data_IF_463362222094
#
_entry.id   IF_463362222094
#
_cell.length_a   1.000
_cell.length_b   1.000
_cell.length_c   1.000
_cell.angle_alpha   90.00
_cell.angle_beta   90.00
_cell.angle_gamma   90.00
#
_symmetry.space_group_name_H-M   'P 1'
#
loop_
_entity.id
_entity.type
_entity.pdbx_description
1 polymer ?
#
# COMPACT_ATOMS: atom_id res chain seq x y z
N UNK A 1 -12.48 -12.19 -14.02
CA UNK A 1 -12.78 -10.81 -13.04
C UNK A 1 -11.83 -9.96 -13.66
N UNK A 2 -12.47 -8.64 -13.00
CA UNK A 2 -11.84 -7.74 -13.59
C UNK A 2 -11.66 -6.53 -12.32
N UNK A 3 -10.19 -6.13 -12.06
CA UNK A 3 -9.90 -4.81 -11.12
C UNK A 3 -9.68 -3.46 -11.70
N UNK A 4 -10.16 -2.18 -11.20
CA UNK A 4 -9.55 -1.27 -11.51
C UNK A 4 -9.36 -0.52 -10.29
N UNK A 5 -8.10 -0.15 -10.29
CA UNK A 5 -7.07 0.48 -9.46
C UNK A 5 -6.99 1.82 -9.88
N UNK A 6 -7.57 2.99 -8.68
CA UNK A 6 -7.58 4.45 -9.66
C UNK A 6 -6.97 4.76 -7.98
N UNK A 7 -5.46 5.45 -8.30
CA UNK A 7 -4.94 6.51 -7.40
C UNK A 7 -5.37 7.59 -7.20
N UNK A 8 -5.99 7.76 -5.59
CA UNK A 8 -6.18 8.74 -4.92
C UNK A 8 -5.47 10.04 -4.45
N UNK A 9 -4.49 9.30 -3.61
CA UNK A 9 -3.07 10.13 -3.26
C UNK A 9 -1.82 9.61 -3.84
N UNK A 10 -0.58 9.86 -4.37
CA UNK A 10 0.60 9.86 -4.06
C UNK A 10 1.71 11.20 -4.36
N UNK A 11 2.14 11.09 -3.79
CA UNK A 11 3.96 12.21 -3.72
C UNK A 11 3.83 13.01 -5.05
N UNK A 12 3.17 12.43 -6.08
CA UNK A 12 3.39 13.59 -7.47
C UNK A 12 2.07 13.03 -8.62
N UNK A 13 1.58 14.52 -8.90
CA UNK A 13 0.15 14.07 -9.61
C UNK A 13 0.53 14.99 -10.95
N UNK A 14 0.17 14.53 -12.36
CA UNK A 14 -0.22 14.87 -13.55
C UNK A 14 -1.47 15.67 -14.10
N UNK A 15 -1.95 15.08 -12.89
CA UNK A 15 -3.96 15.55 -13.49
C UNK A 15 -3.98 16.82 -13.42
N UNK A 16 -5.12 17.63 -14.23
CA UNK A 16 -5.90 18.50 -13.56
C UNK A 16 -6.56 18.98 -12.39
N UNK A 17 -6.25 19.61 -11.57
CA UNK A 17 -7.20 19.56 -10.37
C UNK A 17 -6.93 18.79 -9.22
N UNK A 18 -6.37 17.90 -9.70
CA UNK A 18 -5.74 17.08 -8.82
C UNK A 18 -4.68 17.51 -7.68
N UNK A 19 -4.40 17.14 -6.79
CA UNK A 19 -3.41 17.42 -5.56
C UNK A 19 -2.36 15.97 -5.02
N UNK A 20 -1.51 16.40 -4.95
CA UNK A 20 -0.69 15.78 -4.11
C UNK A 20 -0.38 15.72 -2.62
N UNK A 21 0.38 15.03 -2.26
CA UNK A 21 0.62 15.08 -0.93
C UNK A 21 1.83 14.05 -0.43
N UNK A 22 2.44 13.80 0.33
CA UNK A 22 3.45 12.95 0.72
C UNK A 22 2.51 11.69 1.26
N UNK A 23 2.43 10.93 0.57
CA UNK A 23 1.02 9.52 0.94
C UNK A 23 0.88 8.68 -0.06
N UNK A 24 0.07 7.75 0.50
CA UNK A 24 -0.82 7.00 -0.55
C UNK A 24 -2.00 6.40 -0.18
N UNK A 25 -2.64 6.54 -1.25
CA UNK A 25 -4.42 6.20 -1.06
C UNK A 25 -4.79 5.22 -2.38
N UNK A 26 -5.06 4.09 -2.63
CA UNK A 26 -5.98 3.32 -3.82
C UNK A 26 -6.95 3.40 -3.97
N UNK A 27 -7.78 3.60 -4.69
CA UNK A 27 -9.41 2.92 -4.24
C UNK A 27 -8.89 1.85 -5.67
N UNK A 28 -9.75 0.33 -5.26
CA UNK A 28 -9.72 -0.72 -5.80
C UNK A 28 -11.54 -1.40 -5.93
N UNK A 29 -11.50 -1.28 -6.96
CA UNK A 29 -13.02 -1.58 -7.57
C UNK A 29 -13.51 -2.96 -8.29
N UNK A 30 -13.99 -3.75 -7.65
CA UNK A 30 -14.23 -5.12 -8.24
C UNK A 30 -15.76 -5.67 -7.85
N UNK A 31 -16.58 -6.20 -8.94
CA UNK A 31 -17.62 -6.89 -9.05
C UNK A 31 -18.71 -5.97 -7.75
N UNK A 32 -18.60 -4.80 -7.72
CA UNK A 32 -19.64 -4.09 -7.19
C UNK A 32 -19.28 -3.12 -5.68
N UNK A 33 -17.70 -4.07 -5.55
CA UNK A 33 -17.40 -3.57 -4.20
C UNK A 33 -16.04 -2.34 -4.52
N UNK A 34 -15.79 -1.35 -3.39
CA UNK A 34 -15.11 -0.73 -3.48
C UNK A 34 -14.62 -0.16 -2.39
N UNK A 35 -13.12 -0.69 -2.27
CA UNK A 35 -12.12 -1.16 -1.15
C UNK A 35 -11.10 0.47 -1.14
N UNK A 36 -10.99 0.72 0.02
CA UNK A 36 -9.81 2.13 -0.12
C UNK A 36 -8.79 0.41 0.49
N UNK A 37 -7.39 1.14 0.33
CA UNK A 37 -6.05 0.78 0.27
C UNK A 37 -5.17 2.43 0.60
N UNK A 38 -5.48 2.31 2.35
CA UNK A 38 -4.62 3.70 3.09
C UNK A 38 -5.54 4.86 2.62
N UNK A 39 -5.21 5.60 3.25
CA UNK A 39 -6.18 7.01 3.26
C UNK A 39 -4.91 8.44 2.66
N UNK A 40 -3.79 8.67 2.59
CA UNK A 40 -2.33 9.14 2.77
C UNK A 40 -2.90 9.66 4.00
N UNK A 41 -2.54 11.59 3.74
CA UNK A 41 -2.11 11.88 4.74
C UNK A 41 -2.94 12.94 5.89
N UNK A 42 -3.96 13.27 4.56
CA UNK A 42 -4.94 14.40 5.13
C UNK A 42 -6.13 13.95 4.67
N UNK A 43 -7.26 14.73 4.31
CA UNK A 43 -8.69 14.29 3.34
C UNK A 43 -8.55 14.64 1.95
N UNK A 44 -6.94 15.04 1.60
CA UNK A 44 -6.95 14.82 -0.03
C UNK A 44 -7.30 13.95 -0.69
N UNK A 45 -7.13 12.68 -0.56
CA UNK A 45 -8.01 11.94 -0.89
C UNK A 45 -9.38 11.50 -1.06
N UNK A 46 -10.32 12.30 -0.15
CA UNK A 46 -11.36 12.67 -0.31
C UNK A 46 -11.56 14.28 -1.98
N UNK A 47 -10.83 14.94 -1.62
CA UNK A 47 -10.76 15.75 -2.38
C UNK A 47 -10.62 15.46 -3.91
N UNK A 48 -9.81 14.86 -4.01
CA UNK A 48 -9.01 14.09 -5.52
C UNK A 48 -10.16 12.83 -5.84
N UNK A 49 -10.76 12.38 -4.44
CA UNK A 49 -12.19 11.32 -5.28
C UNK A 49 -13.19 11.74 -6.09
N UNK A 50 -13.61 13.55 -5.35
CA UNK A 50 -14.59 14.12 -5.74
C UNK A 50 -14.51 14.47 -6.64
N UNK A 51 -13.13 14.76 -7.39
CA UNK A 51 -13.03 15.03 -9.28
C UNK A 51 -12.76 14.18 -9.90
N UNK A 52 -12.54 13.14 -9.42
CA UNK A 52 -13.05 11.80 -10.18
C UNK A 52 -13.96 10.91 -10.15
N UNK A 53 -15.37 12.05 -9.89
CA UNK A 53 -16.81 11.21 -9.52
C UNK A 53 -16.72 9.86 -8.58
N UNK A 54 -15.55 10.01 -7.45
CA UNK A 54 -15.63 8.46 -6.78
C UNK A 54 -16.65 9.18 -5.42
N UNK A 55 -17.36 8.43 -4.74
CA UNK A 55 -18.17 8.33 -3.54
C UNK A 55 -17.13 7.66 -2.55
N UNK A 56 -16.76 8.74 -1.44
CA UNK A 56 -15.83 7.59 -0.70
C UNK A 56 -16.98 7.14 0.53
N UNK A 57 -18.05 7.84 0.72
CA UNK A 57 -19.37 7.28 1.28
C UNK A 57 -19.73 6.00 0.89
N UNK A 58 -19.44 5.35 -0.37
CA UNK A 58 -20.02 4.39 -1.05
C UNK A 58 -19.04 2.99 -0.68
N UNK A 59 -17.29 3.61 -0.13
CA UNK A 59 -16.32 2.69 0.21
C UNK A 59 -17.44 1.17 1.63
N UNK A 60 -16.81 0.13 0.90
CA UNK A 60 -17.22 -1.13 1.81
C UNK A 60 -16.21 -1.10 2.78
N UNK A 61 -15.16 -1.35 2.61
CA UNK A 61 -13.94 -1.62 3.19
C UNK A 61 -12.55 -0.70 3.13
N UNK A 62 -12.53 -0.03 4.32
CA UNK A 62 -11.06 0.73 4.24
C UNK A 62 -9.93 -0.36 4.87
N UNK A 63 -8.90 -0.51 3.98
CA UNK A 63 -7.74 -1.36 4.21
C UNK A 63 -6.33 -0.41 4.86
N UNK A 64 -5.64 -0.69 6.13
CA UNK A 64 -4.56 0.05 6.49
C UNK A 64 -3.84 -0.47 6.44
N UNK A 65 -2.48 -0.32 5.46
CA UNK A 65 -1.87 -1.27 5.56
C UNK A 65 0.15 -1.41 6.79
N UNK A 66 -0.34 -0.26 7.27
CA UNK A 66 0.44 0.08 7.99
C UNK A 66 0.01 0.85 9.14
N UNK A 67 0.92 1.31 10.55
CA UNK A 67 0.58 2.11 11.06
C UNK A 67 1.08 4.01 10.98
N UNK A 68 1.89 3.78 10.19
CA UNK A 68 2.38 5.54 9.09
C UNK A 68 1.07 6.52 9.44
N UNK A 69 1.82 8.06 9.35
CA UNK A 69 0.77 8.93 9.29
C UNK A 69 0.23 9.35 7.93
N UNK A 70 1.56 8.98 6.86
CA UNK A 70 1.17 9.19 5.68
C UNK A 70 0.27 8.01 4.60
N UNK A 71 -0.11 6.92 5.32
CA UNK A 71 -1.24 6.08 5.37
C UNK A 71 -2.65 6.64 6.13
N UNK A 72 -2.49 6.99 7.04
CA UNK A 72 -3.35 6.60 7.98
C UNK A 72 -3.97 8.18 8.46
N UNK A 73 -3.41 9.18 8.03
CA UNK A 73 -3.54 10.70 8.36
C UNK A 73 -4.69 10.92 7.98
N UNK A 74 -5.81 10.24 6.84
CA UNK A 74 -6.75 10.33 6.20
C UNK A 74 -8.40 9.91 7.00
N UNK A 75 -7.50 9.24 8.46
CA UNK A 75 -8.20 8.10 8.46
C UNK A 75 -9.59 8.96 9.31
N UNK A 76 -9.42 9.79 10.21
CA UNK A 76 -10.41 10.64 10.87
C UNK A 76 -11.30 10.83 9.54
N UNK A 77 -10.87 11.69 8.69
CA UNK A 77 -12.15 12.02 7.35
C UNK A 77 -12.41 11.47 6.67
N UNK A 78 -12.12 10.00 6.79
CA UNK A 78 -13.00 8.65 6.34
C UNK A 78 -13.96 8.50 6.84
N UNK A 79 -13.53 8.37 8.66
CA UNK A 79 -14.54 7.74 9.63
C UNK A 79 -15.85 8.86 9.62
N UNK A 80 -14.99 10.28 9.04
CA UNK A 80 -16.25 11.20 8.96
C UNK A 80 -17.17 11.72 7.77
N UNK A 81 -16.77 10.64 6.71
CA UNK A 81 -17.88 10.76 5.49
C UNK A 81 -18.72 9.12 5.31
N UNK A 82 -17.56 8.14 5.92
CA UNK A 82 -18.52 7.12 5.46
C UNK A 82 -18.52 6.58 6.63
N UNK A 83 -19.77 6.07 6.95
CA UNK A 83 -20.63 5.24 8.21
C UNK A 83 -20.65 3.94 8.10
N UNK A 84 -20.55 2.94 6.96
CA UNK A 84 -21.00 1.89 7.04
C UNK A 84 -19.56 0.90 6.72
N UNK A 85 -18.31 1.24 6.26
CA UNK A 85 -17.22 0.35 5.88
C UNK A 85 -16.41 0.09 6.96
N UNK A 86 -16.29 -1.41 6.83
CA UNK A 86 -15.32 -1.53 7.86
C UNK A 86 -13.78 -1.61 7.91
N UNK A 87 -13.11 -0.83 8.70
CA UNK A 87 -11.18 -1.15 8.66
C UNK A 87 -10.40 -1.98 8.89
N UNK A 88 -9.85 -2.61 8.04
CA UNK A 88 -9.46 -4.06 8.55
C UNK A 88 -7.89 -3.13 8.34
N UNK A 89 -7.38 -3.89 9.55
CA UNK A 89 -5.58 -3.73 9.79
C UNK A 89 -5.20 -4.50 10.73
N UNK A 90 -3.96 -4.60 10.64
CA UNK A 90 -3.81 -5.18 12.21
C UNK A 90 -3.62 -4.25 13.69
N UNK A 91 -3.59 -5.01 14.64
CA UNK A 91 -3.97 -4.00 15.64
C UNK A 91 -2.69 -3.13 16.07
N UNK A 92 -1.38 -3.73 15.87
CA UNK A 92 -0.06 -2.77 16.64
C UNK A 92 0.07 -2.22 14.76
N UNK A 93 -1.28 -1.77 14.38
CA UNK A 93 -1.20 -0.44 13.06
C UNK A 93 -1.41 0.94 13.59
N UNK A 94 -2.48 0.87 15.01
CA UNK A 94 -3.09 1.90 15.90
C UNK A 94 -2.35 2.00 16.66
N UNK A 95 -0.92 0.92 17.14
CA UNK A 95 0.01 1.71 18.24
C UNK A 95 0.92 3.16 18.05
N UNK A 96 1.59 4.01 18.57
CA UNK A 96 2.28 4.80 18.65
C UNK A 96 3.43 4.42 18.34
N UNK A 97 3.64 5.35 16.96
CA UNK A 97 4.97 5.28 15.62
C UNK A 97 5.93 6.25 15.96
N UNK A 98 7.30 6.41 15.95
CA UNK A 98 7.86 7.17 16.14
C UNK A 98 9.12 6.76 14.73
N UNK A 99 9.56 8.12 13.89
CA UNK A 99 10.60 8.58 13.32
C UNK A 99 11.85 8.85 13.59
N UNK A 100 13.11 8.30 14.01
CA UNK A 100 13.84 9.07 15.55
C UNK A 100 12.53 9.15 16.94
N UNK A 101 12.86 10.34 17.48
CA UNK A 101 11.93 11.37 18.59
C UNK A 101 10.88 12.21 17.75
N UNK A 102 10.15 12.19 16.58
CA UNK A 102 8.90 12.34 15.67
C UNK A 102 8.22 11.57 15.23
N UNK A 103 7.04 11.68 16.39
CA UNK A 103 5.54 10.91 16.63
C UNK A 103 5.13 10.76 14.77
N UNK A 104 4.74 9.87 14.34
CA UNK A 104 4.26 9.49 12.65
C UNK A 104 3.30 8.54 13.00
N UNK A 105 2.86 7.87 13.82
CA UNK A 105 1.97 7.18 13.68
C UNK A 105 0.42 7.76 13.65
N UNK A 106 -0.78 7.01 13.90
CA UNK A 106 -1.99 7.46 13.39
C UNK A 106 -2.42 8.48 14.94
N UNK A 107 -3.10 9.77 14.37
CA UNK A 107 -2.96 10.46 15.31
C UNK A 107 -4.29 10.30 16.30
N UNK A 108 -3.95 10.62 17.84
CA UNK A 108 -4.89 10.24 18.63
C UNK A 108 -5.98 8.50 18.32
N UNK A 109 -5.12 7.87 18.17
CA UNK A 109 -5.18 6.37 17.92
C UNK A 109 -6.16 5.84 19.34
N UNK A 110 -6.18 6.48 20.63
CA UNK A 110 -7.02 6.04 21.72
C UNK A 110 -8.38 6.78 21.73
N UNK A 111 -8.29 7.68 20.76
CA UNK A 111 -9.89 8.78 20.61
C UNK A 111 -10.47 7.78 19.75
N UNK A 112 -10.16 6.86 18.54
CA UNK A 112 -11.11 6.20 17.47
C UNK A 112 -11.93 4.98 18.23
N UNK A 113 -13.39 5.18 17.75
CA UNK A 113 -14.39 4.44 17.67
C UNK A 113 -14.07 3.11 17.33
N UNK A 114 -13.52 1.94 17.43
CA UNK A 114 -13.12 0.73 16.56
C UNK A 114 -14.25 -0.58 16.86
N UNK A 115 -15.63 -0.07 16.92
CA UNK A 115 -16.75 -0.69 16.98
C UNK A 115 -16.71 -1.34 15.44
N UNK A 116 -15.65 -0.39 14.50
CA UNK A 116 -15.84 -0.81 13.25
C UNK A 116 -14.16 -1.14 12.52
N UNK A 117 -13.44 -1.56 13.30
CA UNK A 117 -12.60 -2.62 13.34
C UNK A 117 -12.36 -3.88 13.20
N UNK A 118 -11.96 -4.80 12.30
CA UNK A 118 -11.50 -5.73 11.98
C UNK A 118 -10.18 -5.73 12.54
N UNK A 119 -9.45 -6.60 13.27
CA UNK A 119 -8.32 -6.96 13.79
C UNK A 119 -7.79 -8.03 12.39
N UNK A 120 -6.94 -8.40 11.69
CA UNK A 120 -6.50 -9.64 11.08
C UNK A 120 -5.14 -10.13 11.42
N UNK A 121 -4.63 -11.08 11.70
CA UNK A 121 -3.57 -11.97 12.28
C UNK A 121 -3.26 -12.72 11.57
N UNK A 122 -3.67 -13.34 9.99
CA UNK A 122 -3.68 -14.39 9.51
C UNK A 122 -3.72 -14.37 7.39
N UNK A 123 -3.38 -14.63 6.59
CA UNK A 123 -4.21 -14.90 5.58
C UNK A 123 -5.86 -14.83 5.13
N UNK A 124 -6.47 -13.69 4.66
CA UNK A 124 -7.95 -13.27 4.93
C UNK A 124 -8.02 -13.40 3.43
N UNK A 125 -9.14 -13.72 2.66
CA UNK A 125 -9.81 -13.31 1.83
C UNK A 125 -11.27 -12.43 1.72
N UNK A 126 -10.63 -11.19 1.52
CA UNK A 126 -11.91 -10.21 2.34
C UNK A 126 -13.23 -9.86 1.28
N UNK A 127 -13.05 -9.95 -0.18
CA UNK A 127 -14.11 -10.66 -1.13
C UNK A 127 -13.53 -12.04 -2.05
N UNK A 128 -14.49 -12.09 -2.85
CA UNK A 128 -13.77 -13.11 -4.02
C UNK A 128 -12.51 -12.72 -4.42
N UNK A 129 -11.43 -13.32 -4.32
CA UNK A 129 -10.01 -12.83 -4.92
C UNK A 129 -9.63 -11.89 -4.66
N UNK A 130 -10.15 -10.73 -3.47
CA UNK A 130 -8.80 -10.21 -2.73
C UNK A 130 -8.61 -10.30 -1.59
N UNK A 131 -7.39 -10.81 -1.38
CA UNK A 131 -6.48 -11.33 -0.65
C UNK A 131 -5.64 -10.40 0.42
N UNK A 132 -5.96 -10.82 2.16
CA UNK A 132 -5.20 -10.07 2.52
C UNK A 132 -3.71 -10.95 3.35
N UNK A 133 -2.45 -10.19 3.05
CA UNK A 133 -1.33 -11.01 3.72
C UNK A 133 -0.75 -9.73 5.32
N UNK A 134 -1.25 -10.71 6.11
CA UNK A 134 -0.54 -9.67 7.61
C UNK A 134 0.59 -10.40 7.82
N UNK A 135 0.78 -11.75 7.68
CA UNK A 135 2.18 -12.52 7.55
C UNK A 135 2.96 -12.24 6.90
N UNK A 136 4.18 -11.29 6.82
CA UNK A 136 5.09 -11.16 5.85
C UNK A 136 6.43 -11.67 6.64
N UNK A 137 6.98 -12.99 6.25
CA UNK A 137 8.13 -13.22 7.03
C UNK A 137 9.07 -12.51 6.30
N UNK A 138 10.56 -12.32 7.35
CA UNK A 138 11.70 -11.96 6.50
C UNK A 138 12.50 -12.80 6.28
N UNK A 139 12.71 -13.50 4.64
CA UNK A 139 13.47 -14.38 4.51
C UNK A 139 15.00 -13.45 3.90
N UNK A 140 14.84 -12.43 3.45
CA UNK A 140 15.72 -11.29 3.10
C UNK A 140 16.11 -10.12 4.02
N UNK A 141 16.51 -10.34 5.32
CA UNK A 141 17.08 -9.05 5.91
C UNK A 141 17.46 -7.74 5.13
N UNK A 142 18.49 -7.79 4.04
CA UNK A 142 18.69 -7.21 3.60
C UNK A 142 18.09 -6.08 2.56
N UNK A 143 16.73 -6.37 1.99
CA UNK A 143 15.25 -5.39 1.75
C UNK A 143 15.09 -5.01 2.90
N UNK A 144 14.76 -5.09 4.07
CA UNK A 144 14.16 -4.55 5.32
C UNK A 144 14.47 -2.74 5.24
N UNK A 145 13.50 -2.23 6.10
CA UNK A 145 13.50 -0.97 6.08
C UNK A 145 13.01 -0.42 8.02
N UNK A 146 13.95 -0.94 9.10
CA UNK A 146 13.42 -0.80 10.39
C UNK A 146 14.02 0.42 10.84
N UNK A 147 15.36 0.50 9.83
CA UNK A 147 16.67 1.63 10.94
C UNK A 147 15.40 3.41 10.83
N UNK A 148 15.67 3.49 11.95
CA UNK A 148 15.77 4.89 12.86
C UNK A 148 13.78 4.99 13.20
N UNK A 149 13.03 3.92 13.11
CA UNK A 149 11.80 3.45 13.63
C UNK A 149 11.81 2.75 14.65
N UNK A 150 10.36 3.24 15.44
CA UNK A 150 9.89 2.62 16.70
C UNK A 150 8.64 2.54 16.71
N UNK A 151 8.14 1.80 17.97
CA UNK A 151 6.86 1.71 18.19
C UNK A 151 6.95 1.10 19.55
N UNK A 152 5.22 2.24 19.72
CA UNK A 152 4.85 1.80 21.40
C UNK A 152 4.34 0.65 21.73
N UNK A 153 5.24 -0.30 22.54
CA UNK A 153 4.25 -1.57 22.93
C UNK A 153 3.74 -1.35 24.29
N UNK A 154 3.08 -2.02 24.67
CA UNK A 154 2.75 -2.38 26.42
C UNK A 154 4.26 -2.60 27.31
N UNK A 155 5.13 -3.05 26.67
CA UNK A 155 6.68 -3.03 27.23
C UNK A 155 7.28 -1.87 27.33
N UNK A 156 6.69 -0.99 26.45
CA UNK A 156 7.83 0.32 25.95
C UNK A 156 8.20 0.18 24.68
N UNK A 157 8.82 1.32 24.25
CA UNK A 157 8.89 1.82 23.05
C UNK A 157 10.37 1.31 22.68
N UNK A 158 10.43 0.35 21.63
CA UNK A 158 10.87 -0.64 20.41
C UNK A 158 11.53 -0.15 19.94
N UNK A 159 12.16 -1.05 19.03
CA UNK A 159 12.44 -0.83 17.17
C UNK A 159 11.36 -1.94 16.61
N UNK A 160 10.77 -0.82 15.71
CA UNK A 160 9.89 -1.16 14.97
C UNK A 160 10.47 -1.96 13.87
N UNK A 161 9.72 -3.24 13.77
CA UNK A 161 9.94 -4.13 12.67
C UNK A 161 8.91 -4.55 12.03
N UNK A 162 7.95 -3.56 12.14
CA UNK A 162 6.50 -3.07 11.19
C UNK A 162 5.88 -4.85 11.34
N UNK A 163 5.52 -5.26 12.22
CA UNK A 163 4.88 -6.09 12.77
C UNK A 163 3.21 -5.99 11.97
N UNK A 164 3.16 -4.52 12.56
CA UNK A 164 1.94 -4.16 11.82
C UNK A 164 1.31 -4.30 10.00
N UNK A 165 2.58 -4.38 9.57
CA UNK A 165 2.62 -4.27 7.64
C UNK A 165 1.89 -5.12 6.96
N UNK A 166 0.74 -4.75 6.08
CA UNK A 166 0.15 -6.32 5.39
C UNK A 166 0.32 -5.48 4.32
N UNK A 167 0.21 -6.44 2.99
CA UNK A 167 0.26 -6.34 1.35
C UNK A 167 -1.09 -7.23 1.00
N UNK A 168 -1.39 -6.69 -0.41
CA UNK A 168 -2.85 -7.13 -0.78
C UNK A 168 -2.83 -7.90 -1.82
N UNK A 169 -2.91 -9.17 -2.12
CA UNK A 169 -3.30 -9.95 -3.72
C UNK A 169 -4.32 -9.74 -4.29
N UNK A 170 -4.59 -9.41 -5.37
CA UNK A 170 -5.91 -9.41 -6.49
C UNK A 170 -5.59 -11.19 -7.38
N UNK A 171 -6.59 -11.51 -7.40
CA UNK A 171 -6.53 -12.90 -8.38
C UNK A 171 -7.50 -12.48 -9.39
N UNK A 172 -7.31 -12.95 -10.32
CA UNK A 172 -8.45 -13.02 -11.85
C UNK A 172 -8.15 -13.55 -13.02
N UNK A 173 -8.91 -14.39 -12.94
CA UNK A 173 -8.47 -16.06 -13.69
C UNK A 173 -7.76 -16.82 -13.02
N UNK A 174 -6.25 -16.40 -13.73
CA UNK A 174 -4.86 -17.26 -13.71
C UNK A 174 -3.98 -16.52 -13.69
N UNK A 175 -3.99 -15.20 -12.53
CA UNK A 175 -3.23 -14.10 -12.46
C UNK A 175 -3.47 -13.78 -11.10
N UNK A 176 -2.51 -13.50 -10.85
CA UNK A 176 -2.48 -12.40 -9.51
C UNK A 176 -1.35 -11.32 -9.66
N UNK A 177 -1.75 -9.86 -8.87
CA UNK A 177 -1.32 -8.74 -8.84
C UNK A 177 -1.34 -8.61 -7.42
N UNK A 178 -0.41 -7.67 -7.33
CA UNK A 178 0.72 -7.40 -5.46
C UNK A 178 0.42 -6.04 -5.30
N UNK A 179 -0.26 -5.44 -4.39
CA UNK A 179 -0.25 -4.27 -3.83
C UNK A 179 0.50 -3.75 -2.34
N UNK A 180 1.52 -3.48 -2.48
CA UNK A 180 2.13 -3.06 -1.04
C UNK A 180 2.22 -1.39 -0.80
N UNK A 181 1.95 -0.73 -0.06
CA UNK A 181 2.17 0.19 0.41
C UNK A 181 3.85 1.09 0.97
N UNK A 182 4.71 0.38 1.55
CA UNK A 182 5.48 0.80 1.57
C UNK A 182 6.80 -0.18 1.35
N UNK A 183 6.26 -1.33 1.89
CA UNK A 183 7.04 -2.47 1.74
C UNK A 183 8.52 -2.20 3.02
N UNK A 184 8.08 -2.14 4.10
CA UNK A 184 9.23 -2.24 5.07
C UNK A 184 9.73 -3.69 5.50
N UNK A 185 8.62 -4.38 5.44
CA UNK A 185 9.58 -5.78 5.60
C UNK A 185 10.00 -6.49 4.49
N UNK A 186 10.15 -5.66 3.34
CA UNK A 186 10.85 -5.48 2.19
C UNK A 186 9.76 -6.51 0.94
N UNK A 187 10.03 -5.66 -0.39
CA UNK A 187 9.08 -5.84 -1.03
C UNK A 187 9.74 -7.58 -1.62
N UNK A 188 10.72 -7.91 -2.08
CA UNK A 188 11.19 -9.02 -2.40
C UNK A 188 10.33 -9.78 -1.16
N UNK A 189 10.31 -10.06 0.10
CA UNK A 189 9.50 -10.91 1.08
C UNK A 189 8.42 -11.14 0.86
N UNK A 190 7.79 -9.93 0.64
CA UNK A 190 6.54 -9.99 0.01
C UNK A 190 5.74 -10.21 -0.82
N UNK A 191 6.67 -9.85 -1.98
CA UNK A 191 6.31 -10.88 -3.18
C UNK A 191 6.43 -12.25 -3.05
N UNK A 192 7.79 -12.92 -2.52
CA UNK A 192 8.24 -14.54 -2.28
C UNK A 192 6.84 -15.09 -1.60
N UNK A 193 6.13 -13.96 -0.34
CA UNK A 193 5.57 -14.81 0.39
C UNK A 193 3.97 -14.91 -0.17
N UNK A 194 3.64 -13.82 -1.07
CA UNK A 194 2.49 -14.04 -2.24
C UNK A 194 2.76 -14.69 -3.08
N UNK A 195 3.74 -14.74 -4.02
CA UNK A 195 3.96 -15.94 -4.81
C UNK A 195 3.77 -17.12 -4.47
N UNK A 196 4.21 -17.76 -3.87
CA UNK A 196 4.50 -19.54 -3.17
C UNK A 196 2.54 -19.22 -2.84
N UNK A 197 1.89 -18.48 -2.71
CA UNK A 197 -0.04 -19.24 -2.36
C UNK A 197 -0.43 -19.28 -3.47
N UNK A 198 0.69 -18.76 -4.85
CA UNK A 198 -0.18 -18.84 -6.42
C UNK A 198 0.74 -19.64 -7.45
N UNK A 199 1.27 -20.94 -7.06
CA UNK A 199 1.86 -21.39 -7.82
C UNK A 199 1.15 -21.76 -9.29
N UNK A 200 1.95 -20.87 -10.06
CA UNK A 200 1.31 -21.70 -11.87
C UNK A 200 0.62 -20.90 -12.49
N UNK A 201 0.34 -19.55 -11.41
CA UNK A 201 -0.61 -18.10 -12.01
C UNK A 201 0.67 -16.68 -12.55
N UNK A 202 0.09 -16.52 -13.48
CA UNK A 202 1.05 -15.21 -14.03
C UNK A 202 1.02 -14.10 -13.18
N UNK A 203 2.14 -13.40 -12.89
CA UNK A 203 2.10 -12.52 -12.14
C UNK A 203 2.22 -10.64 -13.09
N UNK A 204 0.57 -10.65 -12.91
CA UNK A 204 0.30 -9.49 -13.68
C UNK A 204 0.73 -8.18 -13.64
N UNK A 205 0.70 -7.52 -11.75
CA UNK A 205 0.81 -6.34 -11.45
C UNK A 205 1.84 -6.50 -10.13
N UNK A 206 2.69 -5.59 -10.44
CA UNK A 206 3.47 -4.82 -8.88
C UNK A 206 3.08 -3.63 -8.94
N UNK A 207 2.28 -3.35 -7.87
CA UNK A 207 1.87 -1.73 -7.33
C UNK A 207 2.67 -1.23 -6.43
N UNK A 208 3.03 -0.09 -6.22
CA UNK A 208 3.19 0.79 -4.81
C UNK A 208 4.58 1.29 -4.33
N UNK A 209 4.94 1.21 -2.64
CA UNK A 209 6.15 2.20 -2.48
C UNK A 209 7.06 0.67 -1.76
N UNK A 210 8.28 1.12 -2.35
CA UNK A 210 9.57 0.16 -1.91
C UNK A 210 10.28 0.57 -1.05
N UNK A 211 10.02 1.57 -0.58
CA UNK A 211 10.72 2.43 0.75
C UNK A 211 12.22 2.71 0.83
N UNK A 212 12.99 3.16 -0.46
CA UNK A 212 13.79 2.92 -1.15
C UNK A 212 14.61 4.50 -1.82
N UNK A 213 13.57 5.67 -1.47
CA UNK A 213 14.34 6.86 -2.26
C UNK A 213 15.58 7.68 -1.45
N UNK A 214 15.97 7.19 -0.14
CA UNK A 214 17.39 7.12 0.47
C UNK A 214 18.32 5.90 0.37
N UNK A 215 17.81 5.02 -0.04
CA UNK A 215 18.77 3.93 -0.08
C UNK A 215 19.61 3.73 -0.92
N UNK A 216 20.96 3.49 -0.38
CA UNK A 216 21.73 2.97 -1.71
C UNK A 216 21.85 2.20 -2.66
N UNK A 217 22.15 1.69 -3.48
CA UNK A 217 22.44 1.81 -5.01
C UNK A 217 22.21 0.06 -4.34
N UNK A 218 22.84 -0.97 -3.80
CA UNK A 218 23.18 -2.21 -3.77
C UNK A 218 21.62 -2.14 -3.38
N UNK A 219 20.92 -2.01 -2.16
CA UNK A 219 19.36 -2.26 -2.17
C UNK A 219 18.66 -2.07 -3.18
N UNK A 220 18.75 -1.10 -3.97
CA UNK A 220 18.16 -1.21 -5.51
C UNK A 220 18.39 -2.72 -6.43
N UNK A 221 19.70 -2.64 -6.09
CA UNK A 221 20.19 -4.15 -7.07
C UNK A 221 19.57 -5.34 -6.61
N UNK A 222 19.64 -5.68 -5.21
CA UNK A 222 18.92 -6.64 -4.69
C UNK A 222 17.47 -6.59 -5.54
N UNK A 223 16.76 -6.07 -5.38
CA UNK A 223 15.44 -5.60 -5.47
C UNK A 223 15.18 -5.78 -7.06
N UNK A 224 16.01 -5.44 -7.74
CA UNK A 224 15.83 -5.03 -9.44
C UNK A 224 16.93 -7.14 -9.58
N UNK A 225 16.98 -7.26 -8.97
CA UNK A 225 17.72 -8.94 -9.87
C UNK A 225 16.96 -9.72 -8.98
N UNK A 226 16.29 -9.43 -8.29
CA UNK A 226 15.04 -10.36 -7.72
C UNK A 226 13.52 -10.46 -8.80
N UNK A 227 13.13 -8.77 -9.36
CA UNK A 227 12.18 -8.85 -10.04
C UNK A 227 12.52 -9.26 -11.52
N UNK A 228 14.17 -9.20 -11.65
CA UNK A 228 14.47 -9.74 -13.22
C UNK A 228 13.84 -11.73 -13.50
N UNK A 229 14.18 -12.37 -12.30
CA UNK A 229 13.97 -13.94 -11.69
C UNK A 229 12.05 -13.89 -11.60
N UNK A 230 11.50 -12.67 -11.29
CA UNK A 230 9.77 -12.80 -10.71
C UNK A 230 9.25 -11.59 -11.48
N UNK A 231 9.04 -11.36 -12.71
CA UNK A 231 8.67 -10.64 -13.43
C UNK A 231 7.46 -10.29 -13.32
N UNK A 232 6.78 -9.02 -13.33
CA UNK A 232 5.33 -9.05 -13.44
C UNK A 232 5.27 -8.32 -15.00
N UNK A 233 3.96 -8.63 -15.57
CA UNK A 233 3.89 -8.27 -16.39
C UNK A 233 3.60 -6.74 -16.65
N UNK A 234 3.24 -5.88 -15.57
CA UNK A 234 3.12 -4.20 -15.13
C UNK A 234 3.77 -4.06 -13.81
N UNK A 235 4.68 -2.94 -13.95
CA UNK A 235 5.05 -2.23 -12.75
C UNK A 235 4.51 -0.98 -12.50
N UNK A 236 3.75 -0.64 -11.16
CA UNK A 236 3.47 0.60 -11.19
C UNK A 236 3.96 1.10 -9.78
N UNK A 237 5.76 1.67 -9.79
CA UNK A 237 5.62 1.75 -8.37
C UNK A 237 5.62 2.92 -8.19
N UNK A 238 5.36 4.01 -6.64
CA UNK A 238 5.26 4.86 -6.44
C UNK A 238 5.78 5.51 -4.89
N UNK A 239 5.13 6.74 -4.60
CA UNK A 239 4.94 6.64 -3.11
C UNK A 239 6.80 6.84 -2.46
N UNK A 240 6.64 6.12 -1.78
CA UNK A 240 8.21 6.20 -0.88
C UNK A 240 9.30 5.23 -1.33
N UNK A 241 9.20 4.79 -2.76
CA UNK A 241 10.25 4.41 -3.83
C UNK A 241 11.32 5.95 -4.04
N UNK A 242 10.38 7.27 -4.10
CA UNK A 242 11.16 8.08 -4.81
C UNK A 242 11.56 8.16 -6.08
N UNK A 243 11.55 9.70 -6.54
CA UNK A 243 11.68 9.83 -7.94
C UNK A 243 13.24 9.39 -8.60
N UNK A 244 14.69 9.65 -7.88
CA UNK A 244 15.37 9.10 -8.75
C UNK A 244 15.24 7.65 -8.85
N UNK A 245 14.66 6.79 -7.48
CA UNK A 245 14.76 5.41 -7.91
C UNK A 245 13.46 4.77 -8.61
N UNK A 246 12.49 5.46 -8.40
CA UNK A 246 11.66 5.29 -9.69
C UNK A 246 12.28 5.41 -11.19
N UNK A 247 13.14 6.40 -11.84
CA UNK A 247 14.05 6.34 -13.18
C UNK A 247 14.63 5.57 -13.50
N UNK A 248 15.38 5.02 -12.21
CA UNK A 248 16.02 3.64 -12.31
C UNK A 248 15.53 2.83 -13.02
N UNK A 249 14.58 2.28 -11.87
CA UNK A 249 13.28 1.20 -12.34
C UNK A 249 13.07 1.38 -13.94
N UNK A 250 12.15 2.88 -14.28
CA UNK A 250 11.91 2.95 -15.27
C UNK A 250 12.94 2.75 -16.71
N UNK A 251 14.21 3.05 -16.59
CA UNK A 251 15.18 2.59 -17.24
C UNK A 251 15.30 0.96 -17.24
N UNK A 252 15.56 0.39 -16.30
CA UNK A 252 15.73 -1.05 -16.18
C UNK A 252 14.73 -1.96 -16.73
N UNK A 253 13.42 -1.55 -16.46
CA UNK A 253 12.33 -2.74 -16.55
C UNK A 253 11.47 -1.44 -17.93
N UNK A 254 11.95 -0.85 -19.25
CA UNK A 254 11.03 0.36 -19.63
C UNK A 254 10.07 -0.46 -20.77
N UNK A 255 9.89 -1.46 -20.33
CA UNK A 255 9.00 -2.17 -21.44
C UNK A 255 7.49 -2.31 -20.10
N UNK A 256 7.79 -2.59 -19.54
CA UNK A 256 6.63 -3.01 -18.66
C UNK A 256 6.42 -1.75 -17.32
N UNK A 257 6.71 -0.94 -17.31
CA UNK A 257 6.27 0.30 -16.55
C UNK A 257 5.04 0.88 -17.22
N UNK A 258 3.97 1.03 -16.27
CA UNK A 258 3.04 1.48 -15.98
C UNK A 258 2.95 2.57 -15.39
N UNK A 259 2.86 4.11 -15.66
CA UNK A 259 2.83 5.53 -14.45
C UNK A 259 1.57 5.26 -13.97
N UNK A 260 1.21 4.91 -12.33
CA UNK A 260 0.00 4.88 -12.07
C UNK A 260 -0.35 6.75 -12.12
N UNK A 261 -1.50 7.13 -13.75
CA UNK A 261 -1.78 8.03 -13.53
C UNK A 261 -3.80 7.24 -14.33
N UNK A 262 -4.11 8.13 -13.33
CA UNK A 262 -5.44 8.51 -13.63
C UNK A 262 -5.94 8.22 -15.11
N UNK A 263 -5.06 8.65 -16.31
CA UNK A 263 -5.54 9.02 -17.66
C UNK A 263 -5.17 7.46 -18.28
N UNK A 264 -4.52 6.71 -18.03
CA UNK A 264 -3.97 5.24 -18.61
C UNK A 264 -5.40 4.53 -18.73
N UNK A 265 -5.76 4.99 -18.14
CA UNK A 265 -7.46 3.82 -18.22
C UNK A 265 -7.88 4.25 -19.54
N UNK A 266 -7.97 5.05 -20.00
CA UNK A 266 -8.87 5.14 -21.61
C UNK A 266 -8.02 5.13 -22.55
N UNK A 267 -6.59 4.65 -22.84
CA UNK A 267 -5.99 4.17 -23.85
C UNK A 267 -5.88 2.92 -24.57
N UNK A 268 -6.63 1.75 -24.06
CA UNK A 268 -6.68 0.75 -24.77
C UNK A 268 -7.98 0.40 -25.36
N UNK A 269 -8.43 0.99 -26.83
CA UNK A 269 -8.26 0.89 -27.70
C UNK A 269 -8.40 0.24 -29.01
#
# INVERSE_FOLDING_TARGET
MHYKITTLVENAVYGRNLQAEHGLSLLIENNGYKILFDTGQSDLFIHNATLSDIEIAEVNFLILSHGHSDHTGGLRHFLSVNKKASVICKQEALYRKFKDKRENGVIDSNLLDLSRFRFITGQTELIPGLFLFPDLPVINPEDTHFERFFTQTPEGVVPDIFNDELAVALIAENTYSVLSACSHRGITNILRTIGNCFPGYTFKLLAGGFHIHNAQDEKFSIIADYLKNNLPEQIGICHCTGIDKYALFRQTFCLLYTSPSPRDTERSR
#
